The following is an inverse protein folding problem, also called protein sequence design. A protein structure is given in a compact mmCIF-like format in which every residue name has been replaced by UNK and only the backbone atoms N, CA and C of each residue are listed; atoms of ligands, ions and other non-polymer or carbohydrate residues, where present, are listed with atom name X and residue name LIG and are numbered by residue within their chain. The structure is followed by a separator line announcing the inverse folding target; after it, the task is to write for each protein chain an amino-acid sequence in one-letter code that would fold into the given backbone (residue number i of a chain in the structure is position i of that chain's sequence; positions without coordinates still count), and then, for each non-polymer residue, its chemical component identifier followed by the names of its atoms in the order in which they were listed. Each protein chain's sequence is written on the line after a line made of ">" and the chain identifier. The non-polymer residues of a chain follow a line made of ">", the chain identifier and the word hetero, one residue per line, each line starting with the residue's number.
data_IF_834055176722
#
_entry.id   IF_834055176722
#
_cell.length_a   1.000
_cell.length_b   1.000
_cell.length_c   1.000
_cell.angle_alpha   90.00
_cell.angle_beta   90.00
_cell.angle_gamma   90.00
#
_symmetry.space_group_name_H-M   'P 1'
#
loop_
_entity.id
_entity.type
_entity.pdbx_description
1 polymer ?
#
# COMPACT_ATOMS: atom_id res chain seq x y z
N UNK A 1 18.98 70.49 32.03
CA UNK A 1 18.55 72.28 32.12
C UNK A 1 19.94 72.94 31.14
N UNK A 2 18.71 73.71 29.84
CA UNK A 2 19.34 74.54 28.84
C UNK A 2 20.17 74.05 27.49
N UNK A 3 19.88 74.01 26.48
CA UNK A 3 20.32 75.23 25.64
C UNK A 3 21.62 75.21 25.47
N UNK A 4 21.32 75.08 23.80
CA UNK A 4 22.19 76.19 23.02
C UNK A 4 21.37 75.88 21.64
N UNK A 5 21.00 76.99 21.02
CA UNK A 5 20.69 77.81 19.72
C UNK A 5 21.92 78.23 18.69
N UNK A 6 22.14 77.95 17.63
CA UNK A 6 22.03 79.35 16.75
C UNK A 6 22.27 79.20 15.49
N UNK A 7 21.76 79.25 14.31
CA UNK A 7 21.35 79.73 12.55
C UNK A 7 22.67 78.90 12.00
N UNK A 8 22.09 79.15 10.80
CA UNK A 8 21.13 79.42 9.85
C UNK A 8 21.85 79.66 8.29
N UNK A 9 21.20 78.70 7.16
CA UNK A 9 21.50 79.78 5.85
C UNK A 9 20.57 79.04 5.04
N UNK A 10 19.85 79.98 4.61
CA UNK A 10 18.34 79.15 3.44
C UNK A 10 19.11 79.40 2.37
N UNK A 11 18.81 78.52 1.54
CA UNK A 11 18.86 78.45 -0.11
C UNK A 11 17.72 77.87 -0.61
N UNK A 12 16.86 78.21 -1.12
CA UNK A 12 16.03 78.20 -2.27
C UNK A 12 15.50 76.62 -2.90
N UNK A 13 14.32 76.68 -2.96
CA UNK A 13 13.58 75.21 -3.56
C UNK A 13 13.84 75.35 -5.10
N UNK A 14 13.82 74.63 -5.51
CA UNK A 14 13.75 73.86 -7.07
C UNK A 14 13.56 72.72 -7.41
N UNK A 15 12.26 72.65 -7.94
CA UNK A 15 11.32 71.99 -8.64
C UNK A 15 12.02 70.63 -8.94
N UNK A 16 11.97 69.58 -9.04
CA UNK A 16 12.47 68.65 -9.56
C UNK A 16 10.75 67.54 -9.83
N UNK A 17 10.37 67.79 -10.74
CA UNK A 17 9.06 67.10 -11.65
C UNK A 17 10.08 65.49 -11.24
N UNK A 18 9.26 64.77 -10.31
CA UNK A 18 9.75 63.32 -10.90
C UNK A 18 8.76 62.25 -11.34
N UNK A 19 8.73 62.30 -12.57
CA UNK A 19 7.52 61.60 -13.57
C UNK A 19 7.28 60.08 -12.77
N UNK A 20 6.37 59.89 -11.93
CA UNK A 20 6.23 58.49 -11.37
C UNK A 20 6.11 57.42 -12.48
N UNK A 21 7.02 56.40 -12.44
CA UNK A 21 7.10 54.82 -13.64
C UNK A 21 6.16 54.35 -12.26
N UNK A 22 4.22 54.69 -13.21
CA UNK A 22 3.76 53.39 -12.99
C UNK A 22 4.03 51.89 -14.27
N UNK A 23 4.56 51.69 -12.96
CA UNK A 23 4.61 49.99 -13.53
C UNK A 23 3.40 49.42 -13.70
N UNK A 24 2.91 49.30 -15.17
CA UNK A 24 1.97 48.36 -15.19
C UNK A 24 2.24 47.55 -15.10
N UNK A 25 1.59 46.26 -14.41
CA UNK A 25 1.94 44.84 -13.82
C UNK A 25 1.13 44.31 -15.20
N UNK A 26 1.85 43.16 -15.68
CA UNK A 26 1.49 42.41 -17.15
C UNK A 26 0.65 41.78 -16.08
N UNK A 27 -0.95 41.10 -16.58
CA UNK A 27 -1.74 40.01 -16.37
C UNK A 27 -0.73 38.94 -16.73
N UNK A 28 -0.79 38.32 -15.53
CA UNK A 28 0.00 36.91 -15.37
C UNK A 28 -0.96 35.96 -15.64
N UNK A 29 -0.90 35.24 -17.25
CA UNK A 29 -1.53 34.65 -17.74
C UNK A 29 -1.66 33.43 -17.13
N UNK A 30 -2.84 33.23 -16.37
CA UNK A 30 -2.85 31.55 -15.99
C UNK A 30 -2.44 30.62 -16.68
N UNK A 31 -1.24 30.15 -16.29
CA UNK A 31 -0.94 28.74 -17.51
C UNK A 31 -2.48 27.44 -17.17
N UNK A 32 -2.92 27.24 -18.86
CA UNK A 32 -3.74 26.40 -18.41
C UNK A 32 -3.18 25.00 -17.75
N UNK A 33 -4.21 24.88 -16.13
CA UNK A 33 -4.21 23.67 -16.07
C UNK A 33 -4.63 23.03 -16.75
N UNK A 34 -3.23 21.74 -17.23
CA UNK A 34 -3.09 20.69 -17.72
C UNK A 34 -4.61 19.78 -17.31
N UNK A 35 -5.32 19.15 -17.60
CA UNK A 35 -6.32 18.21 -17.36
C UNK A 35 -5.75 17.29 -16.79
N UNK A 36 -5.85 16.29 -15.43
CA UNK A 36 -5.01 15.13 -15.44
C UNK A 36 -5.46 14.13 -16.29
N UNK A 37 -4.25 13.16 -16.84
CA UNK A 37 -4.55 12.31 -17.80
C UNK A 37 -5.97 11.38 -17.18
N UNK A 38 -6.60 11.41 -17.87
CA UNK A 38 -7.26 9.47 -17.89
C UNK A 38 -6.92 8.62 -16.90
N UNK A 39 -7.61 8.45 -16.04
CA UNK A 39 -7.29 7.00 -15.16
C UNK A 39 -7.37 5.98 -16.30
N UNK A 40 -5.91 5.10 -16.17
CA UNK A 40 -5.26 4.03 -16.62
C UNK A 40 -5.85 3.17 -15.57
N UNK A 41 -6.61 2.03 -15.68
CA UNK A 41 -7.09 0.32 -15.30
C UNK A 41 -5.82 -0.71 -15.44
N UNK A 42 -5.31 -1.26 -14.46
CA UNK A 42 -4.46 -2.46 -14.48
C UNK A 42 -5.24 -3.19 -14.38
N UNK A 43 -6.68 -3.36 -13.33
CA UNK A 43 -6.92 -4.02 -12.91
C UNK A 43 -8.81 -3.78 -13.27
N UNK A 44 -9.64 -4.39 -14.29
CA UNK A 44 -11.30 -3.63 -13.63
C UNK A 44 -11.74 -4.88 -14.46
N UNK A 45 -13.14 -4.82 -14.24
CA UNK A 45 -14.16 -5.48 -14.18
C UNK A 45 -14.49 -5.78 -16.16
N UNK A 46 -14.06 -4.42 -16.45
CA UNK A 46 -14.11 -4.30 -17.66
C UNK A 46 -13.20 -4.09 -18.77
N UNK A 47 -12.02 -4.47 -18.32
CA UNK A 47 -11.08 -5.14 -19.31
C UNK A 47 -10.59 -6.88 -19.33
N UNK A 48 -10.45 -6.69 -20.76
CA UNK A 48 -9.73 -8.46 -20.72
C UNK A 48 -8.89 -8.34 -20.56
N UNK A 49 -8.63 -9.69 -20.46
CA UNK A 49 -6.99 -10.42 -19.99
C UNK A 49 -6.67 -9.46 -18.75
N UNK A 50 -7.47 -9.22 -17.18
CA UNK A 50 -7.26 -8.85 -16.28
C UNK A 50 -6.30 -9.79 -15.81
N UNK A 51 -4.97 -8.91 -15.41
CA UNK A 51 -3.87 -9.67 -14.27
C UNK A 51 -4.00 -10.05 -13.07
N UNK A 52 -5.58 -9.16 -12.30
CA UNK A 52 -6.07 -10.02 -11.27
C UNK A 52 -7.45 -10.86 -11.26
N UNK A 53 -7.38 -11.58 -12.79
CA UNK A 53 -8.81 -12.18 -12.59
C UNK A 53 -8.31 -13.84 -13.30
N UNK A 54 -7.50 -14.56 -12.01
CA UNK A 54 -6.86 -15.47 -12.57
C UNK A 54 -7.95 -16.99 -12.03
N UNK A 55 -8.03 -18.03 -12.73
CA UNK A 55 -8.35 -18.96 -11.87
C UNK A 55 -7.89 -19.61 -11.09
N UNK A 56 -8.67 -20.19 -9.47
CA UNK A 56 -8.01 -20.46 -8.57
C UNK A 56 -7.58 -21.57 -7.75
N UNK A 57 -7.52 -22.71 -8.92
CA UNK A 57 -7.32 -23.78 -8.87
C UNK A 57 -5.73 -23.77 -8.39
N UNK A 58 -4.97 -24.60 -7.59
CA UNK A 58 -4.13 -24.65 -6.74
C UNK A 58 -3.42 -26.29 -5.84
N UNK A 59 -1.91 -26.26 -6.09
CA UNK A 59 -1.25 -27.53 -6.29
C UNK A 59 -0.71 -27.34 -4.66
N UNK A 60 -0.79 -27.55 -3.93
CA UNK A 60 -0.23 -27.73 -2.37
C UNK A 60 1.23 -28.43 -2.54
N UNK A 61 2.48 -28.14 -2.31
CA UNK A 61 3.30 -28.91 -3.00
C UNK A 61 3.88 -29.50 -1.66
N UNK A 62 3.09 -29.47 -0.35
CA UNK A 62 3.77 -29.86 1.02
C UNK A 62 2.68 -31.14 1.46
N UNK A 63 1.59 -30.83 0.78
CA UNK A 63 0.73 -32.31 1.16
C UNK A 63 0.74 -33.11 -0.41
N UNK A 64 0.55 -32.50 -1.58
CA UNK A 64 0.08 -32.83 -2.59
C UNK A 64 -0.76 -32.73 -3.59
N UNK A 65 -1.76 -32.11 -2.47
CA UNK A 65 -2.86 -31.76 -3.27
C UNK A 65 -3.34 -30.72 -3.93
N UNK A 66 -4.64 -31.34 -5.05
CA UNK A 66 -4.87 -30.17 -6.05
C UNK A 66 -6.29 -29.70 -5.73
N UNK A 67 -6.48 -28.42 -5.19
CA UNK A 67 -7.80 -27.91 -5.12
C UNK A 67 -7.64 -27.17 -6.61
N UNK A 68 -9.34 -27.87 -7.23
CA UNK A 68 -9.74 -27.49 -9.01
C UNK A 68 -10.06 -25.83 -8.50
N UNK A 69 -10.45 -25.00 -9.91
CA UNK A 69 -11.04 -24.35 -9.61
C UNK A 69 -12.45 -24.19 -9.95
N UNK A 70 -13.73 -23.21 -8.69
CA UNK A 70 -14.56 -23.18 -9.00
C UNK A 70 -14.95 -22.73 -10.15
N UNK A 71 -16.24 -22.81 -10.91
CA UNK A 71 -16.73 -21.66 -11.84
C UNK A 71 -16.37 -20.35 -11.65
N UNK A 72 -15.55 -19.64 -12.45
CA UNK A 72 -16.11 -18.43 -12.27
C UNK A 72 -17.32 -17.46 -11.98
N UNK A 73 -17.55 -17.11 -10.38
CA UNK A 73 -18.44 -15.98 -10.49
C UNK A 73 -18.52 -14.75 -11.05
N UNK A 74 -19.95 -14.39 -11.87
CA UNK A 74 -19.85 -13.36 -12.81
C UNK A 74 -19.89 -12.41 -11.91
N UNK A 75 -19.11 -11.09 -12.20
CA UNK A 75 -19.02 -10.25 -11.62
C UNK A 75 -19.97 -9.31 -11.20
N UNK A 76 -21.25 -9.37 -11.67
CA UNK A 76 -22.44 -9.11 -10.97
C UNK A 76 -22.58 -9.34 -10.13
N UNK A 77 -22.25 -10.95 -9.34
CA UNK A 77 -22.55 -11.65 -8.62
C UNK A 77 -21.46 -11.51 -7.16
N UNK A 78 -20.13 -10.94 -7.38
CA UNK A 78 -19.51 -10.69 -6.45
C UNK A 78 -20.32 -9.66 -4.94
N UNK A 79 -20.24 -9.74 -4.02
CA UNK A 79 -20.86 -9.08 -2.77
C UNK A 79 -20.14 -7.55 -2.48
N UNK A 80 -19.07 -7.36 -2.81
CA UNK A 80 -18.15 -6.33 -3.04
C UNK A 80 -17.04 -6.08 -3.99
N UNK A 81 -16.58 -4.72 -3.94
CA UNK A 81 -15.21 -4.13 -4.39
C UNK A 81 -14.12 -4.43 -3.73
N UNK A 82 -12.98 -5.03 -4.72
CA UNK A 82 -11.17 -4.87 -3.85
C UNK A 82 -10.79 -3.64 -4.75
N UNK A 83 -10.25 -2.33 -4.01
CA UNK A 83 -9.75 -1.44 -4.79
C UNK A 83 -7.75 -1.45 -3.90
N UNK A 84 -7.17 -2.14 -5.04
CA UNK A 84 -5.68 -2.48 -5.02
C UNK A 84 -5.17 -1.39 -5.26
N UNK A 85 -3.67 -1.25 -4.62
CA UNK A 85 -2.81 -0.53 -4.70
C UNK A 85 -1.20 -1.31 -4.70
N UNK A 86 -0.64 -1.78 -5.73
CA UNK A 86 0.43 -2.35 -6.31
C UNK A 86 1.57 -1.40 -5.48
N UNK A 87 2.44 -2.45 -5.00
CA UNK A 87 4.23 -1.55 -4.31
C UNK A 87 5.01 -0.97 -5.57
N UNK A 88 5.83 -0.91 -5.12
CA UNK A 88 7.08 -0.44 -6.11
C UNK A 88 7.88 -1.72 -6.87
N UNK A 89 7.41 -1.77 -8.32
CA UNK A 89 8.47 -2.57 -9.14
C UNK A 89 8.87 -2.34 -10.46
N UNK A 90 8.58 -0.90 -10.32
CA UNK A 90 9.02 -0.68 -11.94
C UNK A 90 10.23 -1.02 -12.20
N UNK A 91 11.04 -1.04 -12.94
CA UNK A 91 12.44 -1.36 -13.57
C UNK A 91 13.30 0.03 -14.00
N UNK A 92 11.84 0.84 -14.66
CA UNK A 92 12.61 2.30 -14.94
C UNK A 92 13.27 2.90 -14.42
N UNK A 93 14.39 3.73 -15.05
CA UNK A 93 15.46 4.25 -14.84
C UNK A 93 14.82 6.08 -14.48
N UNK A 94 13.57 6.45 -14.75
CA UNK A 94 12.92 7.50 -14.17
C UNK A 94 12.56 7.32 -13.05
N UNK A 95 12.41 8.68 -11.55
CA UNK A 95 12.09 9.00 -10.88
C UNK A 95 11.08 8.19 -10.37
N UNK A 96 9.95 8.40 -11.37
CA UNK A 96 8.69 7.94 -11.01
C UNK A 96 8.25 7.08 -12.41
N UNK A 97 7.86 5.81 -12.08
CA UNK A 97 7.46 5.58 -13.65
C UNK A 97 6.72 5.73 -14.37
N UNK A 98 6.30 5.66 -15.85
CA UNK A 98 4.99 6.51 -16.34
C UNK A 98 4.11 5.34 -16.34
N UNK A 99 2.92 5.68 -16.85
CA UNK A 99 1.52 5.29 -16.57
C UNK A 99 1.08 3.93 -17.32
N UNK A 100 2.80 3.10 -17.90
CA UNK A 100 2.47 1.66 -18.63
C UNK A 100 2.55 0.64 -18.16
N UNK A 101 1.50 -0.14 -17.81
CA UNK A 101 1.34 -1.60 -17.72
C UNK A 101 2.66 -2.69 -17.83
N UNK A 102 3.85 -2.04 -17.38
CA UNK A 102 4.84 -3.00 -17.91
C UNK A 102 4.70 -4.50 -17.42
N UNK A 103 5.71 -5.42 -17.99
CA UNK A 103 5.19 -6.91 -17.49
C UNK A 103 5.69 -7.19 -15.79
N UNK A 104 6.58 -6.61 -15.19
CA UNK A 104 6.65 -6.54 -13.75
C UNK A 104 5.17 -5.93 -13.01
N UNK A 105 4.72 -4.82 -13.82
CA UNK A 105 3.39 -3.82 -12.86
C UNK A 105 2.77 -5.36 -13.45
N UNK A 106 2.19 -6.03 -14.45
CA UNK A 106 1.22 -6.99 -14.58
C UNK A 106 1.57 -8.01 -13.68
N UNK A 107 2.91 -8.52 -13.40
CA UNK A 107 2.94 -9.93 -12.59
C UNK A 107 2.96 -9.41 -10.96
N UNK A 108 2.92 -7.92 -10.38
CA UNK A 108 2.14 -7.96 -8.98
C UNK A 108 1.13 -8.30 -9.02
N UNK A 109 0.47 -7.48 -9.95
CA UNK A 109 -1.04 -7.48 -10.03
C UNK A 109 -1.61 -8.74 -9.47
N UNK A 110 -1.21 -10.02 -10.52
CA UNK A 110 -1.50 -11.24 -10.19
C UNK A 110 -0.75 -11.94 -8.84
N UNK A 111 0.43 -11.20 -8.70
CA UNK A 111 1.06 -11.65 -7.19
C UNK A 111 0.54 -11.20 -5.59
N UNK A 112 -0.62 -10.39 -6.13
CA UNK A 112 -1.03 -9.74 -4.76
C UNK A 112 -2.43 -9.43 -4.64
N UNK A 113 -2.79 -9.24 -6.01
CA UNK A 113 -4.66 -8.99 -5.93
C UNK A 113 -5.59 -10.26 -6.44
N UNK A 114 -4.60 -11.30 -7.22
CA UNK A 114 -5.58 -12.07 -8.15
C UNK A 114 -6.27 -13.51 -7.51
N UNK A 115 -5.68 -13.49 -5.96
CA UNK A 115 -6.52 -14.23 -5.03
C UNK A 115 -7.51 -13.79 -4.34
N UNK A 116 -7.89 -12.59 -4.31
CA UNK A 116 -8.61 -11.83 -4.06
C UNK A 116 -10.06 -11.72 -4.92
N UNK A 117 -9.49 -11.87 -6.36
CA UNK A 117 -11.04 -12.11 -7.23
C UNK A 117 -11.84 -12.98 -7.08
N UNK A 118 -12.13 -13.79 -6.44
CA UNK A 118 -13.15 -14.41 -6.15
C UNK A 118 -14.14 -14.03 -5.45
N UNK A 119 -13.98 -13.72 -4.09
CA UNK A 119 -14.62 -12.56 -3.55
C UNK A 119 -15.41 -11.28 -3.89
N UNK A 120 -14.79 -10.19 -4.68
CA UNK A 120 -14.60 -8.99 -4.82
C UNK A 120 -14.31 -8.54 -6.50
N UNK A 121 -14.89 -8.08 -6.93
CA UNK A 121 -14.54 -7.06 -8.29
C UNK A 121 -13.44 -6.36 -8.03
N UNK A 122 -12.37 -6.26 -8.91
CA UNK A 122 -11.31 -5.95 -8.39
C UNK A 122 -10.58 -4.73 -9.29
N UNK A 123 -10.35 -3.42 -8.68
CA UNK A 123 -10.09 -2.01 -9.03
C UNK A 123 -8.63 -1.80 -8.91
N UNK A 124 -7.91 -1.75 -9.88
CA UNK A 124 -6.21 -1.41 -9.41
C UNK A 124 -5.70 -0.05 -10.60
N UNK A 125 -5.67 0.77 -10.30
CA UNK A 125 -4.96 2.22 -11.11
C UNK A 125 -3.83 1.62 -11.33
N UNK A 126 -3.24 1.79 -12.54
CA UNK A 126 -2.00 2.53 -13.04
C UNK A 126 -1.70 3.82 -12.31
N UNK A 127 -0.63 4.17 -11.68
CA UNK A 127 -0.03 5.03 -11.28
C UNK A 127 1.66 5.09 -11.23
N UNK A 128 2.02 6.37 -11.03
CA UNK A 128 3.30 6.87 -11.13
C UNK A 128 4.06 6.44 -9.97
N UNK A 129 4.09 5.27 -9.67
CA UNK A 129 5.05 4.81 -8.47
C UNK A 129 7.12 5.13 -8.90
N UNK A 130 6.92 5.16 -7.54
CA UNK A 130 8.53 5.58 -7.11
C UNK A 130 8.85 4.75 -7.94
N UNK A 131 10.34 4.64 -8.40
CA UNK A 131 10.48 3.11 -9.27
C UNK A 131 12.28 2.67 -8.29
N UNK A 132 11.76 1.50 -8.50
CA UNK A 132 12.82 0.54 -7.51
C UNK A 132 14.61 1.27 -6.98
N UNK A 133 14.83 1.30 -7.80
CA UNK A 133 16.55 1.71 -8.09
C UNK A 133 16.54 3.64 -7.80
N UNK A 134 16.48 4.67 -8.75
CA UNK A 134 16.45 5.69 -8.16
C UNK A 134 15.27 6.17 -7.64
N UNK A 135 14.27 5.99 -7.68
CA UNK A 135 12.99 6.30 -7.23
C UNK A 135 13.04 6.60 -5.80
N UNK A 136 13.00 4.90 -4.81
CA UNK A 136 12.92 5.07 -3.49
C UNK A 136 14.25 5.55 -2.70
N UNK A 137 15.37 6.05 -3.70
CA UNK A 137 16.65 6.71 -3.11
C UNK A 137 15.96 8.17 -3.21
N UNK A 138 15.68 8.60 -4.13
CA UNK A 138 15.34 9.86 -4.25
C UNK A 138 14.49 10.29 -3.35
N UNK A 139 13.58 9.35 -3.14
CA UNK A 139 11.78 9.50 -2.33
C UNK A 139 12.49 9.43 -0.69
N UNK A 140 13.61 8.79 -0.39
CA UNK A 140 13.91 8.97 1.29
C UNK A 140 15.11 9.58 1.30
N UNK A 141 15.86 10.19 0.18
CA UNK A 141 16.36 11.44 0.43
C UNK A 141 15.71 12.93 0.06
N UNK A 142 13.76 12.96 0.25
CA UNK A 142 12.95 14.04 0.05
C UNK A 142 12.69 14.57 -0.60
N UNK A 143 12.61 14.05 -1.92
CA UNK A 143 11.75 14.18 -3.24
C UNK A 143 10.62 14.35 -3.28
N UNK A 144 9.77 14.70 -3.67
CA UNK A 144 8.15 14.78 -3.35
C UNK A 144 7.73 13.86 -4.50
N UNK A 145 8.44 12.65 -4.78
CA UNK A 145 7.63 11.47 -5.71
C UNK A 145 6.74 10.98 -5.21
N UNK A 146 5.74 10.75 -3.92
CA UNK A 146 4.97 9.80 -3.95
C UNK A 146 4.13 10.72 -3.68
N UNK A 147 4.18 12.02 -3.35
CA UNK A 147 2.89 13.16 -4.40
C UNK A 147 2.22 12.60 -5.04
N UNK A 148 3.11 12.62 -6.06
CA UNK A 148 3.05 12.07 -7.91
C UNK A 148 1.96 11.24 -7.87
N UNK A 149 2.55 9.76 -7.14
CA UNK A 149 1.77 8.99 -7.61
C UNK A 149 0.04 8.73 -6.45
N UNK A 150 0.49 9.85 -5.42
CA UNK A 150 -0.83 9.70 -4.23
C UNK A 150 -1.96 10.58 -5.22
N UNK A 151 -1.36 11.53 -6.10
CA UNK A 151 -2.58 12.28 -7.20
C UNK A 151 -3.23 11.28 -7.93
N UNK A 152 -2.44 10.40 -9.17
CA UNK A 152 -2.58 9.56 -9.45
C UNK A 152 -3.86 8.43 -8.66
N UNK A 153 -3.48 7.67 -7.47
CA UNK A 153 -4.67 6.76 -6.79
C UNK A 153 -5.43 7.58 -6.45
N UNK A 154 -6.10 8.92 -6.02
CA UNK A 154 -6.63 10.07 -5.65
C UNK A 154 -7.77 10.05 -6.63
N UNK A 155 -7.06 10.11 -8.23
CA UNK A 155 -8.03 10.18 -9.02
C UNK A 155 -8.97 9.30 -9.53
N UNK A 156 -8.01 8.08 -9.44
CA UNK A 156 -8.43 7.14 -10.02
C UNK A 156 -9.13 6.40 -8.96
N UNK A 157 -9.35 6.56 -7.20
CA UNK A 157 -10.44 6.16 -6.31
C UNK A 157 -11.70 7.08 -6.67
N UNK A 158 -11.69 8.18 -6.86
CA UNK A 158 -12.96 9.45 -6.97
C UNK A 158 -13.14 8.57 -8.61
N UNK A 159 -12.78 8.39 -9.62
CA UNK A 159 -13.46 7.63 -10.64
C UNK A 159 -13.81 6.63 -10.50
N UNK A 160 -13.80 5.86 -9.96
CA UNK A 160 -13.98 4.43 -9.06
C UNK A 160 -15.43 4.71 -8.50
N UNK A 161 -15.47 5.53 -7.61
CA UNK A 161 -16.47 6.31 -6.93
C UNK A 161 -17.80 6.55 -7.69
N UNK A 162 -17.93 7.70 -8.70
CA UNK A 162 -18.57 7.72 -9.75
C UNK A 162 -18.66 7.29 -10.32
N UNK A 163 -17.87 5.87 -11.13
CA UNK A 163 -18.69 5.55 -12.21
C UNK A 163 -18.79 3.71 -11.86
N UNK A 164 -18.29 2.81 -10.71
CA UNK A 164 -18.35 1.73 -10.63
C UNK A 164 -18.67 1.29 -9.48
N UNK A 165 -18.43 2.00 -8.52
CA UNK A 165 -18.82 1.31 -6.98
C UNK A 165 -20.35 1.48 -6.94
N UNK A 166 -20.82 2.68 -7.24
CA UNK A 166 -22.48 2.80 -6.99
C UNK A 166 -23.25 2.10 -5.37
N UNK A 167 -22.17 2.48 -4.39
CA UNK A 167 -22.79 2.82 -3.37
C UNK A 167 -22.18 1.09 -2.57
N UNK A 168 -21.45 -0.16 -3.41
CA UNK A 168 -21.02 -1.12 -2.87
C UNK A 168 -20.21 -1.23 -1.56
N UNK A 169 -19.53 -1.82 -0.83
CA UNK A 169 -18.84 -2.06 0.10
C UNK A 169 -17.65 -2.35 -0.39
N UNK A 170 -16.25 -1.69 -0.28
CA UNK A 170 -15.08 -1.97 -0.33
C UNK A 170 -14.36 -2.44 0.18
N UNK A 171 -13.11 -3.33 -0.23
CA UNK A 171 -11.76 -3.82 0.70
C UNK A 171 -10.52 -2.81 -0.11
N UNK A 172 -10.16 -2.38 0.65
CA UNK A 172 -8.83 -1.40 -0.04
C UNK A 172 -7.58 -2.34 0.52
N UNK A 173 -6.74 -2.86 -0.53
CA UNK A 173 -5.52 -3.69 -0.54
C UNK A 173 -4.49 -2.98 -1.38
N UNK A 174 -3.30 -3.13 0.16
CA UNK A 174 -1.65 -2.59 -0.09
C UNK A 174 -0.85 -3.26 0.19
N UNK A 175 0.52 -2.59 -1.00
CA UNK A 175 1.79 -3.19 -0.01
C UNK A 175 2.82 -2.16 -0.30
N UNK A 176 3.23 -2.00 0.28
CA UNK A 176 4.58 -0.97 0.28
C UNK A 176 4.04 0.16 0.11
N UNK A 177 4.44 0.86 -0.89
CA UNK A 177 4.51 1.93 -1.50
C UNK A 177 2.56 2.33 -1.77
N UNK A 178 2.36 1.02 -1.68
CA UNK A 178 0.44 1.20 -1.96
C UNK A 178 -0.04 0.81 -0.51
N UNK A 179 0.73 0.82 0.23
CA UNK A 179 0.22 1.37 1.42
C UNK A 179 0.50 2.19 2.17
N UNK A 180 1.68 2.88 1.35
CA UNK A 180 1.84 4.17 1.80
C UNK A 180 0.51 5.28 1.33
N UNK A 181 0.17 5.08 0.05
CA UNK A 181 -0.95 5.73 -0.60
C UNK A 181 -2.21 5.29 -0.17
N UNK A 182 -2.40 4.28 0.37
CA UNK A 182 -3.81 4.08 1.18
C UNK A 182 -4.07 4.09 2.36
N UNK A 183 -2.80 4.33 3.06
CA UNK A 183 -2.80 4.96 4.20
C UNK A 183 -3.21 6.50 4.42
N UNK A 184 -2.42 7.23 3.23
CA UNK A 184 -3.05 8.74 2.61
C UNK A 184 -4.33 9.01 2.37
N UNK A 185 -4.97 8.35 1.40
CA UNK A 185 -6.41 7.57 1.23
C UNK A 185 -7.21 8.48 2.31
N UNK A 186 -7.00 6.59 2.95
CA UNK A 186 -7.97 6.84 4.42
C UNK A 186 -7.68 7.64 5.19
N UNK A 187 -6.68 8.61 5.31
CA UNK A 187 -6.56 9.27 6.27
C UNK A 187 -7.47 10.55 6.03
N UNK A 188 -7.11 11.16 4.61
CA UNK A 188 -7.89 12.26 4.36
C UNK A 188 -9.38 11.96 3.63
N UNK A 189 -9.62 11.05 2.95
CA UNK A 189 -10.37 11.10 2.24
C UNK A 189 -11.88 10.09 3.05
N UNK A 190 -11.21 8.76 3.77
CA UNK A 190 -12.24 8.06 4.06
C UNK A 190 -12.30 8.34 5.39
N UNK A 191 -11.61 8.18 6.20
CA UNK A 191 -11.41 8.23 7.97
C UNK A 191 -12.62 9.35 8.61
N UNK A 192 -12.58 10.49 7.67
CA UNK A 192 -13.07 11.79 8.79
C UNK A 192 -14.49 11.59 7.68
N UNK A 193 -14.87 11.04 6.75
CA UNK A 193 -15.86 10.63 6.03
C UNK A 193 -17.15 9.42 6.54
N UNK A 194 -18.08 9.69 7.53
CA UNK A 194 -19.05 8.55 7.48
C UNK A 194 -19.93 7.72 6.49
N UNK A 195 -19.72 8.59 5.45
CA UNK A 195 -20.20 7.46 4.58
C UNK A 195 -19.61 6.40 3.43
N UNK A 196 -18.55 7.33 3.43
CA UNK A 196 -17.26 6.06 3.00
C UNK A 196 -16.63 5.23 3.82
N UNK A 197 -16.86 5.33 5.39
CA UNK A 197 -16.54 4.48 6.21
C UNK A 197 -17.47 3.79 6.39
N UNK A 198 -19.15 3.71 6.36
CA UNK A 198 -19.56 2.59 6.22
C UNK A 198 -19.54 1.74 5.30
N UNK A 199 -18.86 2.31 3.82
CA UNK A 199 -18.77 1.19 2.61
C UNK A 199 -17.07 0.51 2.64
N UNK A 200 -16.64 0.89 3.95
CA UNK A 200 -15.68 0.41 4.16
C UNK A 200 -15.55 -1.18 4.70
N UNK A 201 -15.63 -2.28 3.87
CA UNK A 201 -15.95 -3.47 4.29
C UNK A 201 -14.07 -4.00 5.38
N UNK A 202 -13.09 -3.74 4.81
CA UNK A 202 -11.51 -4.08 5.45
C UNK A 202 -10.93 -3.23 4.59
N UNK A 203 -9.22 -2.73 5.51
CA UNK A 203 -8.56 -2.44 4.41
C UNK A 203 -7.08 -3.78 5.15
N UNK A 204 -6.75 -4.33 4.25
CA UNK A 204 -5.71 -5.12 4.26
C UNK A 204 -3.92 -3.99 4.16
N UNK A 205 -3.28 -3.52 4.67
CA UNK A 205 -2.51 -2.19 4.70
C UNK A 205 -1.08 -3.00 5.06
N UNK A 206 -0.53 -4.13 4.20
CA UNK A 206 1.11 -4.39 4.19
C UNK A 206 2.06 -4.25 3.99
N UNK A 207 3.05 -4.12 5.06
CA UNK A 207 4.12 -3.74 4.56
C UNK A 207 4.58 -2.35 4.44
N UNK A 208 3.90 -1.43 5.31
CA UNK A 208 3.98 -0.09 5.29
C UNK A 208 3.66 1.26 6.42
N UNK A 209 4.12 0.43 7.79
CA UNK A 209 3.89 1.19 8.87
C UNK A 209 2.47 2.17 9.24
N UNK A 210 1.59 0.94 9.02
CA UNK A 210 -0.03 1.75 9.48
C UNK A 210 0.48 1.93 11.43
N UNK A 211 -0.22 3.37 11.55
CA UNK A 211 -0.09 3.79 13.19
C UNK A 211 -1.04 3.81 13.59
N UNK A 212 -0.68 3.48 14.92
CA UNK A 212 -1.84 3.45 16.27
C UNK A 212 -1.37 4.68 17.16
N UNK A 213 -2.28 5.31 18.26
CA UNK A 213 -1.73 5.58 19.33
C UNK A 213 -1.23 4.53 20.18
N UNK A 214 -0.33 4.27 20.86
CA UNK A 214 0.38 3.15 22.07
C UNK A 214 -0.76 2.57 22.30
N UNK A 215 -0.79 1.50 22.72
CA UNK A 215 -1.71 0.80 23.52
C UNK A 215 -3.23 0.75 23.08
N UNK A 216 -3.48 1.54 21.29
CA UNK A 216 -4.83 1.45 21.01
C UNK A 216 -4.99 1.25 19.55
N UNK A 217 -6.20 0.70 19.12
CA UNK A 217 -6.66 0.50 17.85
C UNK A 217 -7.06 1.69 17.25
N UNK A 218 -7.08 3.29 17.39
CA UNK A 218 -7.04 4.15 16.50
C UNK A 218 -6.09 5.42 17.46
N UNK A 219 -6.09 6.39 16.27
CA UNK A 219 -5.39 8.04 17.30
C UNK A 219 -4.01 8.04 16.62
N UNK A 220 -3.41 7.22 15.61
CA UNK A 220 -2.02 7.53 14.37
C UNK A 220 -2.89 7.98 13.17
N UNK A 221 -2.83 6.99 12.25
CA UNK A 221 -3.23 7.48 10.77
C UNK A 221 -4.88 7.17 10.57
N UNK A 222 -5.58 7.12 11.42
CA UNK A 222 -7.07 6.75 11.56
C UNK A 222 -7.35 7.36 12.97
N UNK A 223 -8.45 8.25 12.95
CA UNK A 223 -8.75 8.85 14.27
C UNK A 223 -10.31 7.41 14.62
N UNK A 224 -10.71 7.18 13.43
CA UNK A 224 -12.25 6.55 13.31
C UNK A 224 -11.80 5.13 12.83
N UNK A 225 -11.40 4.50 12.34
CA UNK A 225 -11.30 3.49 11.90
C UNK A 225 -9.91 2.72 12.39
N UNK A 226 -10.82 1.34 13.44
CA UNK A 226 -9.47 0.77 14.28
C UNK A 226 -8.62 -0.29 13.73
N UNK A 227 -7.50 -1.00 13.98
CA UNK A 227 -7.05 -1.62 13.42
C UNK A 227 -8.08 -3.06 13.98
N UNK A 228 -7.58 -4.01 13.31
CA UNK A 228 -8.76 -5.55 13.60
C UNK A 228 -7.58 -5.92 14.86
N UNK A 229 -8.69 -6.60 15.08
CA UNK A 229 -8.25 -7.61 16.99
C UNK A 229 -8.98 -8.81 17.04
N UNK A 230 -10.09 -9.04 16.31
CA UNK A 230 -10.21 -10.38 16.24
C UNK A 230 -10.95 -10.65 14.92
N UNK A 231 -11.77 -12.38 15.11
CA UNK A 231 -11.83 -12.81 13.98
C UNK A 231 -13.55 -12.28 13.57
N UNK A 232 -13.67 -11.95 12.05
CA UNK A 232 -15.06 -11.77 11.42
C UNK A 232 -15.13 -10.11 11.91
N UNK A 233 -14.09 -8.98 12.53
CA UNK A 233 -14.39 -7.61 12.52
C UNK A 233 -14.16 -7.27 11.22
N UNK A 234 -15.18 -6.63 10.63
CA UNK A 234 -15.42 -5.42 9.50
C UNK A 234 -15.38 -4.11 10.12
N UNK A 235 -14.94 -3.38 8.72
CA UNK A 235 -14.57 -2.01 9.13
C UNK A 235 -13.06 -1.64 9.60
N UNK A 236 -12.16 -2.62 9.81
CA UNK A 236 -11.05 -2.49 10.42
C UNK A 236 -9.47 -2.41 9.43
N UNK A 237 -8.75 -2.59 9.76
CA UNK A 237 -7.29 -2.08 9.10
C UNK A 237 -6.64 -3.70 9.53
N UNK A 238 -6.42 -4.15 8.30
CA UNK A 238 -5.13 -5.25 9.04
C UNK A 238 -4.07 -5.07 8.15
N UNK A 239 -3.26 -5.03 9.42
CA UNK A 239 -1.77 -4.19 8.75
C UNK A 239 -0.39 -5.17 9.60
N UNK A 240 0.63 -5.44 8.79
CA UNK A 240 1.64 -5.72 9.66
C UNK A 240 2.63 -5.79 8.65
N UNK A 241 4.09 -6.38 8.82
CA UNK A 241 4.88 -6.21 7.90
C UNK A 241 5.64 -7.46 8.52
N UNK A 242 6.15 -8.56 7.96
CA UNK A 242 7.08 -9.68 8.04
C UNK A 242 8.40 -9.62 8.53
N UNK A 243 8.81 -10.51 9.43
CA UNK A 243 10.52 -10.67 9.79
C UNK A 243 10.70 -11.87 10.27
N UNK A 244 11.77 -12.52 9.51
CA UNK A 244 11.90 -14.10 10.40
C UNK A 244 13.29 -13.91 11.10
N UNK A 245 13.70 -12.75 11.29
CA UNK A 245 14.56 -12.19 12.82
C UNK A 245 14.03 -10.98 13.45
N UNK A 246 15.08 -11.27 14.51
CA UNK A 246 14.82 -9.66 15.74
C UNK A 246 15.29 -8.50 14.49
N UNK A 247 14.59 -7.56 14.33
CA UNK A 247 15.65 -6.60 13.65
C UNK A 247 16.39 -5.39 14.36
N UNK A 248 17.48 -5.50 13.79
CA UNK A 248 18.15 -4.54 14.51
C UNK A 248 18.20 -3.10 13.83
N UNK A 249 17.86 -3.04 12.40
CA UNK A 249 17.82 -1.94 11.69
C UNK A 249 16.78 -2.37 10.21
N UNK A 250 15.33 -1.55 10.34
CA UNK A 250 14.24 -1.83 9.36
C UNK A 250 13.97 -0.48 9.15
N UNK A 251 13.25 -0.24 7.70
CA UNK A 251 12.16 0.87 7.52
C UNK A 251 11.07 0.75 7.99
N UNK A 252 10.61 -0.68 8.26
CA UNK A 252 9.07 -1.03 9.15
C UNK A 252 8.87 -1.62 10.43
N UNK A 253 8.29 -1.26 11.07
CA UNK A 253 7.84 -1.54 12.15
C UNK A 253 8.39 -0.80 13.55
N UNK A 254 8.86 0.31 13.15
CA UNK A 254 9.59 1.25 14.08
C UNK A 254 9.17 3.00 14.22
N UNK A 255 7.86 3.46 14.22
CA UNK A 255 7.08 4.82 14.60
C UNK A 255 8.36 5.59 14.62
N UNK A 256 9.24 4.91 15.29
CA UNK A 256 10.15 6.34 16.07
C UNK A 256 10.99 6.55 14.78
N UNK A 257 11.84 5.63 13.91
CA UNK A 257 12.75 5.93 12.91
C UNK A 257 12.04 6.13 11.86
N UNK A 258 10.80 6.00 11.52
CA UNK A 258 9.76 5.60 10.38
C UNK A 258 10.06 7.19 8.98
N UNK A 259 10.93 7.05 8.24
CA UNK A 259 10.84 8.21 7.51
C UNK A 259 10.10 7.44 6.40
N UNK A 260 9.00 6.81 6.00
CA UNK A 260 8.37 6.63 4.51
C UNK A 260 7.09 7.28 4.96
N UNK A 261 6.44 7.98 6.44
CA UNK A 261 5.29 8.67 6.94
C UNK A 261 5.63 10.22 6.34
N UNK A 262 6.51 10.74 7.03
CA UNK A 262 6.30 12.17 6.83
C UNK A 262 6.59 12.62 5.48
N UNK A 263 6.87 12.08 4.40
CA UNK A 263 6.85 12.52 2.71
C UNK A 263 5.31 12.76 2.24
N UNK A 264 4.51 11.61 3.40
CA UNK A 264 3.11 12.11 3.06
C UNK A 264 2.27 12.69 3.84
N UNK A 265 2.78 13.35 4.87
CA UNK A 265 2.52 14.15 5.93
C UNK A 265 1.55 13.43 7.22
N UNK A 266 1.32 12.10 6.52
CA UNK A 266 1.37 11.09 7.64
C UNK A 266 1.74 11.23 8.82
N UNK A 267 1.11 10.83 10.30
CA UNK A 267 2.00 10.59 11.94
C UNK A 267 3.04 10.32 12.06
N UNK A 268 4.38 10.41 12.05
CA UNK A 268 5.45 9.50 12.75
C UNK A 268 5.67 9.94 14.15
N UNK A 269 6.30 9.34 15.18
CA UNK A 269 7.61 9.33 15.91
C UNK A 269 7.11 8.27 17.39
N UNK A 270 7.42 8.75 18.79
CA UNK A 270 7.58 7.67 19.41
C UNK A 270 6.24 7.43 20.42
N UNK A 271 5.49 8.86 20.68
CA UNK A 271 3.54 8.62 20.18
C UNK A 271 3.01 7.60 19.93
N UNK A 272 3.48 6.82 18.56
CA UNK A 272 2.36 5.99 18.04
C UNK A 272 3.32 4.97 18.10
N UNK A 273 2.46 3.44 18.02
CA UNK A 273 3.17 2.45 17.44
C UNK A 273 2.84 1.85 16.29
N UNK A 274 4.00 1.13 15.20
CA UNK A 274 3.34 0.60 14.12
C UNK A 274 2.44 -0.52 14.48
N UNK A 275 1.17 -0.67 13.94
CA UNK A 275 0.28 -1.90 14.33
C UNK A 275 0.82 -2.53 13.47
N UNK A 276 0.66 -4.17 14.16
CA UNK A 276 0.73 -5.32 13.68
C UNK A 276 -0.75 -6.20 14.12
N UNK A 277 -0.92 -6.86 12.85
CA UNK A 277 -2.94 -7.35 13.55
C UNK A 277 -2.24 -8.68 13.21
N UNK A 278 -2.35 -9.86 13.98
CA UNK A 278 -2.13 -11.28 13.62
C UNK A 278 -3.07 -11.92 12.96
N UNK A 279 -2.78 -12.25 11.85
CA UNK A 279 -3.70 -13.37 11.21
C UNK A 279 -4.40 -14.62 11.42
N UNK A 280 -3.76 -15.12 12.12
CA UNK A 280 -3.68 -16.54 12.65
C UNK A 280 -4.93 -16.14 13.87
N UNK A 281 -5.20 -15.01 14.82
CA UNK A 281 -5.87 -14.82 15.20
C UNK A 281 -7.07 -14.43 14.59
N UNK A 282 -7.06 -13.22 13.79
CA UNK A 282 -8.04 -12.86 13.06
C UNK A 282 -8.83 -13.60 11.88
N UNK A 283 -8.08 -15.00 11.51
CA UNK A 283 -8.95 -15.90 10.70
C UNK A 283 -9.48 -16.74 12.00
N UNK A 284 -9.22 -16.82 12.70
CA UNK A 284 -9.32 -17.94 13.43
C UNK A 284 -9.06 -19.72 13.16
N UNK A 285 -7.61 -18.97 12.10
CA UNK A 285 -6.73 -20.62 11.89
C UNK A 285 -5.67 -20.58 12.19
N UNK A 286 -5.19 -20.85 13.66
CA UNK A 286 -3.84 -21.00 13.84
C UNK A 286 -2.70 -21.68 13.35
N UNK A 287 -3.32 -22.46 12.02
CA UNK A 287 -2.24 -24.08 11.51
C UNK A 287 -1.27 -23.47 10.89
N UNK A 288 -0.18 -23.86 10.21
CA UNK A 288 0.95 -23.45 9.94
C UNK A 288 0.89 -23.20 8.08
N UNK A 289 0.90 -21.79 7.47
CA UNK A 289 0.59 -21.97 6.24
C UNK A 289 1.88 -21.91 5.44
N UNK A 290 1.60 -22.36 4.09
CA UNK A 290 2.72 -21.55 2.89
C UNK A 290 2.90 -20.74 2.30
N UNK A 291 3.56 -20.44 1.46
CA UNK A 291 3.85 -18.89 0.41
C UNK A 291 2.94 -19.42 -0.90
N UNK A 292 1.82 -18.71 -1.12
CA UNK A 292 0.97 -19.09 -1.89
C UNK A 292 1.71 -17.75 -3.43
N UNK A 293 1.64 -18.42 -4.55
CA UNK A 293 2.11 -17.18 -5.44
C UNK A 293 1.83 -18.24 -7.21
N UNK A 294 1.34 -16.98 -8.07
CA UNK A 294 1.20 -18.10 -9.37
C UNK A 294 2.18 -18.95 -9.67
N UNK A 295 2.01 -19.96 -10.11
CA UNK A 295 2.76 -20.81 -10.90
C UNK A 295 3.41 -20.33 -12.38
N UNK A 296 3.18 -19.11 -13.03
CA UNK A 296 3.65 -18.52 -13.88
C UNK A 296 4.74 -17.65 -13.38
N UNK A 297 5.96 -17.93 -13.69
CA UNK A 297 6.67 -17.30 -13.25
C UNK A 297 6.80 -15.64 -13.24
N UNK A 298 7.28 -14.90 -11.89
CA UNK A 298 7.33 -13.26 -12.60
C UNK A 298 7.79 -13.13 -13.53
N UNK A 299 7.78 -11.81 -14.10
CA UNK A 299 8.19 -11.62 -14.95
C UNK A 299 9.65 -10.65 -14.53
N UNK A 300 10.73 -10.66 -15.87
CA UNK A 300 12.71 -11.04 -15.19
C UNK A 300 12.30 -9.56 -15.70
N UNK A 301 13.23 -8.87 -14.10
CA UNK A 301 13.86 -7.60 -13.48
C UNK A 301 14.02 -7.95 -12.26
N UNK A 302 14.30 -6.63 -11.36
CA UNK A 302 14.78 -6.66 -10.11
C UNK A 302 14.03 -7.30 -8.84
N UNK A 303 12.73 -7.54 -9.34
CA UNK A 303 11.88 -7.81 -8.15
C UNK A 303 11.87 -9.26 -8.75
N UNK A 304 12.09 -10.13 -9.33
CA UNK A 304 12.06 -11.63 -9.69
C UNK A 304 13.83 -12.16 -9.12
N UNK A 305 14.89 -11.31 -9.60
CA UNK A 305 15.83 -11.40 -8.66
C UNK A 305 16.00 -11.51 -7.76
N UNK A 306 15.38 -10.26 -6.97
CA UNK A 306 15.34 -10.16 -5.13
C UNK A 306 14.49 -11.67 -4.94
N UNK A 307 13.14 -12.13 -5.20
CA UNK A 307 12.45 -13.12 -5.14
C UNK A 307 13.41 -14.41 -5.26
N UNK A 308 14.41 -14.72 -6.19
CA UNK A 308 15.15 -15.81 -5.98
C UNK A 308 15.90 -15.75 -5.24
N UNK A 309 16.07 -14.36 -4.22
CA UNK A 309 17.71 -14.04 -3.31
C UNK A 309 17.02 -14.62 -2.36
N UNK A 310 15.64 -13.76 -1.69
CA UNK A 310 14.36 -13.70 -0.77
C UNK A 310 14.11 -15.20 -0.40
N UNK A 311 12.80 -15.25 -1.23
CA UNK A 311 11.91 -15.90 -0.39
C UNK A 311 12.15 -17.36 -1.16
N UNK A 312 12.70 -17.57 -2.12
CA UNK A 312 13.08 -18.79 -3.38
C UNK A 312 14.45 -19.15 -3.40
N UNK A 313 15.52 -19.32 -2.32
CA UNK A 313 16.55 -19.07 -2.58
C UNK A 313 16.88 -20.79 -3.42
N UNK A 314 16.44 -21.75 -3.89
CA UNK A 314 16.17 -22.75 -4.35
C UNK A 314 15.43 -23.17 -5.45
N UNK A 315 14.54 -22.07 -5.25
CA UNK A 315 13.80 -21.74 -6.98
C UNK A 315 12.16 -21.82 -6.53
N UNK A 316 11.47 -20.87 -7.57
CA UNK A 316 10.15 -20.69 -7.27
C UNK A 316 9.30 -21.92 -7.06
N UNK A 317 8.21 -21.99 -6.32
CA UNK A 317 6.97 -23.41 -6.26
C UNK A 317 6.62 -23.40 -7.57
N UNK A 318 6.50 -23.97 -8.24
CA UNK A 318 5.51 -23.99 -9.39
C UNK A 318 4.77 -25.59 -9.75
N UNK A 319 3.28 -25.55 -10.27
CA UNK A 319 2.88 -27.08 -10.63
C UNK A 319 2.16 -26.65 -12.02
N UNK A 320 1.32 -27.03 -12.47
CA UNK A 320 0.71 -27.32 -13.40
C UNK A 320 -1.02 -26.71 -13.23
N UNK A 321 -1.00 -26.27 -11.83
CA UNK A 321 -2.11 -25.60 -11.22
C UNK A 321 -2.09 -24.03 -11.65
N UNK A 322 -2.87 -23.18 -11.70
CA UNK A 322 -2.72 -21.96 -11.59
C UNK A 322 -1.78 -21.05 -10.68
N UNK A 323 -2.07 -21.81 -9.40
CA UNK A 323 -1.43 -21.19 -8.27
C UNK A 323 -1.00 -22.08 -7.57
N UNK A 324 0.87 -22.35 -6.84
CA UNK A 324 1.11 -23.52 -6.31
C UNK A 324 1.68 -22.95 -4.76
N UNK A 325 1.08 -23.25 -3.87
CA UNK A 325 1.67 -23.12 -2.33
C UNK A 325 2.75 -24.38 -2.14
N UNK A 326 3.88 -23.43 -1.42
CA UNK A 326 5.21 -24.06 -1.23
C UNK A 326 4.83 -24.88 -0.38
N UNK A 327 6.18 -25.53 -0.33
CA UNK A 327 6.28 -27.00 0.41
C UNK A 327 6.45 -26.82 1.91
N UNK A 328 7.11 -25.66 2.09
CA UNK A 328 7.60 -25.16 3.70
C UNK A 328 6.23 -24.78 4.22
N UNK A 329 6.37 -24.13 5.15
CA UNK A 329 5.34 -24.03 6.34
C UNK A 329 5.69 -23.26 7.47
N UNK A 330 4.98 -22.68 7.64
CA UNK A 330 5.05 -21.29 8.55
C UNK A 330 4.16 -20.82 9.78
N UNK A 331 5.00 -20.67 11.00
CA UNK A 331 3.96 -20.17 11.92
C UNK A 331 4.06 -18.62 12.40
N UNK A 332 3.62 -17.68 12.81
CA UNK A 332 4.06 -16.56 13.13
C UNK A 332 3.23 -15.69 14.08
N UNK A 333 3.49 -14.74 14.90
CA UNK A 333 3.14 -13.92 15.22
C UNK A 333 3.43 -12.52 15.37
N UNK A 334 2.08 -11.74 16.14
CA UNK A 334 2.92 -10.30 16.04
C UNK A 334 3.80 -10.17 17.09
N UNK A 335 5.00 -9.65 17.29
CA UNK A 335 5.94 -9.27 18.80
C UNK A 335 6.51 -8.16 18.39
N UNK A 336 6.73 -7.56 19.73
CA UNK A 336 7.45 -5.94 20.10
C UNK A 336 8.59 -6.26 20.37
N UNK A 337 9.65 -5.83 19.48
CA UNK A 337 11.13 -6.32 20.16
C UNK A 337 12.32 -5.05 19.41
N UNK A 338 12.87 -4.34 20.35
CA UNK A 338 13.81 -3.37 20.13
C UNK A 338 12.89 -2.15 19.60
N UNK A 339 11.97 -1.99 19.43
CA UNK A 339 10.60 -1.08 19.80
C UNK A 339 10.66 -1.21 18.23
N UNK A 340 10.34 -2.34 17.59
CA UNK A 340 9.79 -2.78 16.21
C UNK A 340 8.86 -3.81 16.48
N UNK A 341 7.42 -2.89 16.07
CA UNK A 341 6.30 -3.97 16.03
C UNK A 341 6.00 -4.85 14.78
N UNK A 342 6.39 -6.05 14.49
CA UNK A 342 6.19 -6.74 13.47
C UNK A 342 5.32 -8.25 13.42
N UNK A 343 5.11 -8.83 12.19
CA UNK A 343 4.47 -10.26 12.61
C UNK A 343 5.69 -11.41 11.88
N UNK A 344 6.56 -11.80 12.93
CA UNK A 344 7.82 -12.28 13.20
C UNK A 344 6.90 -13.75 12.81
N UNK A 345 8.11 -14.95 11.35
CA UNK A 345 7.36 -16.28 11.74
C UNK A 345 8.69 -16.95 11.60
N UNK A 346 8.20 -18.07 11.35
CA UNK A 346 9.37 -18.97 11.37
C UNK A 346 8.74 -20.21 10.56
N UNK A 347 9.42 -20.96 10.08
CA UNK A 347 9.08 -22.13 9.48
C UNK A 347 9.45 -23.34 10.37
N UNK A 348 8.33 -23.97 9.98
CA UNK A 348 8.01 -25.72 11.10
C UNK A 348 8.66 -26.46 10.98
N UNK A 349 9.86 -26.62 9.61
CA UNK A 349 10.67 -27.19 9.17
C UNK A 349 11.75 -26.92 9.52
N UNK A 350 12.87 -27.23 10.09
CA UNK A 350 14.28 -26.09 9.99
C UNK A 350 15.24 -26.24 8.85
N UNK A 351 14.94 -27.67 8.50
CA UNK A 351 15.75 -28.33 7.25
C UNK A 351 15.04 -27.47 6.17
N UNK A 352 13.73 -26.86 5.67
CA UNK A 352 13.10 -26.52 4.46
C UNK A 352 14.16 -25.30 3.85
N UNK A 353 14.01 -25.19 2.94
CA UNK A 353 14.86 -23.65 2.34
C UNK A 353 14.50 -22.46 3.34
N UNK A 354 15.43 -21.87 3.68
CA UNK A 354 15.13 -20.51 4.26
C UNK A 354 14.40 -19.53 3.78
N UNK A 355 13.55 -18.55 3.97
CA UNK A 355 13.73 -16.80 3.73
C UNK A 355 14.88 -16.14 4.02
N UNK A 356 15.52 -15.54 3.08
CA UNK A 356 16.51 -14.73 3.84
C UNK A 356 15.77 -13.32 3.59
N UNK A 357 16.37 -12.57 4.42
CA UNK A 357 15.79 -10.99 4.45
C UNK A 357 17.21 -9.99 3.86
N UNK A 358 16.15 -9.05 3.21
CA UNK A 358 17.02 -7.99 2.82
C UNK A 358 17.37 -6.65 3.61
N UNK A 359 18.39 -6.33 3.53
CA UNK A 359 18.95 -5.13 4.31
C UNK A 359 17.99 -3.94 4.55
N UNK A 360 17.77 -3.83 5.54
CA UNK A 360 16.87 -2.91 5.98
C UNK A 360 15.19 -3.26 5.70
N UNK A 361 14.49 -4.12 4.84
CA UNK A 361 13.42 -4.38 4.36
C UNK A 361 12.84 -5.86 5.15
N UNK A 362 14.11 -6.44 5.94
CA UNK A 362 13.13 -7.96 6.49
C UNK A 362 12.75 -8.66 5.27
N UNK A 363 11.76 -9.96 5.58
CA UNK A 363 11.14 -10.64 4.34
C UNK A 363 10.09 -9.73 3.44
N UNK A 364 10.13 -8.46 3.78
CA UNK A 364 9.02 -7.44 2.89
C UNK A 364 8.23 -8.03 1.65
N UNK A 365 8.89 -8.72 1.08
CA UNK A 365 8.71 -9.40 -0.60
C UNK A 365 7.61 -10.89 -0.28
N UNK A 366 7.51 -11.07 0.78
CA UNK A 366 6.44 -12.05 1.78
C UNK A 366 4.90 -11.85 2.25
N UNK A 367 5.48 -10.51 2.54
CA UNK A 367 3.84 -9.71 3.58
C UNK A 367 2.74 -10.46 3.28
N UNK A 368 2.51 -10.73 1.96
CA UNK A 368 0.94 -10.85 1.32
C UNK A 368 0.97 -12.27 1.17
N UNK A 369 2.01 -13.04 0.63
CA UNK A 369 2.08 -14.20 -0.30
C UNK A 369 2.09 -15.12 1.19
N UNK A 370 3.01 -14.88 2.24
CA UNK A 370 2.92 -16.25 3.31
C UNK A 370 1.55 -15.79 3.68
N UNK A 371 0.88 -16.91 3.72
CA UNK A 371 -0.58 -17.31 4.70
C UNK A 371 -1.78 -16.29 3.72
N UNK A 372 -1.42 -16.16 1.89
CA UNK A 372 -2.52 -15.90 1.34
C UNK A 372 -3.64 -15.78 1.35
N UNK A 373 -3.95 -17.06 1.35
CA UNK A 373 -5.59 -17.92 1.76
C UNK A 373 -5.62 -17.66 2.87
N UNK A 374 -4.72 -17.24 4.00
CA UNK A 374 -5.59 -16.96 5.14
C UNK A 374 -6.51 -15.56 5.32
N UNK A 375 -5.53 -14.47 4.51
CA UNK A 375 -5.96 -13.38 4.28
C UNK A 375 -7.26 -13.11 3.31
N UNK A 376 -7.32 -13.98 2.37
CA UNK A 376 -8.61 -14.11 1.57
C UNK A 376 -9.53 -14.28 2.29
N UNK A 377 -9.33 -15.75 3.52
CA UNK A 377 -10.31 -15.87 4.75
C UNK A 377 -10.88 -15.08 5.42
N UNK A 378 -10.14 -13.81 6.37
CA UNK A 378 -10.35 -12.92 6.81
C UNK A 378 -11.22 -11.54 5.95
N UNK A 379 -11.08 -11.21 4.68
CA UNK A 379 -11.29 -10.43 3.77
C UNK A 379 -13.26 -11.26 3.62
N UNK A 380 -13.09 -12.72 3.19
CA UNK A 380 -14.73 -13.45 3.07
C UNK A 380 -15.47 -13.19 4.62
N UNK A 381 -14.79 -13.34 5.77
CA UNK A 381 -15.54 -13.03 6.91
C UNK A 381 -15.76 -11.62 7.01
N UNK A 382 -14.89 -10.76 6.63
CA UNK A 382 -15.34 -9.12 6.68
C UNK A 382 -16.35 -8.63 5.91
N UNK A 383 -16.04 -9.35 4.72
CA UNK A 383 -17.64 -9.21 3.85
C UNK A 383 -18.58 -9.42 4.41
N UNK A 384 -19.10 -10.92 5.06
CA UNK A 384 -20.25 -11.45 5.57
C UNK A 384 -20.79 -10.59 6.46
N UNK A 385 -19.37 -10.35 7.35
CA UNK A 385 -20.15 -9.45 8.76
C UNK A 385 -20.23 -8.13 8.64
N UNK A 386 -19.68 -6.98 7.30
CA UNK A 386 -20.43 -6.45 6.76
C UNK A 386 -21.90 -6.35 6.28
N UNK A 387 -21.94 -6.70 5.44
CA UNK A 387 -23.22 -7.26 4.88
C UNK A 387 -24.58 -7.80 5.69
N UNK A 388 -24.05 -8.27 6.83
CA UNK A 388 -24.97 -8.35 8.15
C UNK A 388 -25.26 -7.21 8.67
N UNK A 389 -24.26 -6.23 8.56
CA UNK A 389 -24.44 -4.90 9.22
C UNK A 389 -24.96 -4.19 8.18
N UNK A 390 -24.67 -4.04 7.18
CA UNK A 390 -25.89 -3.03 6.72
C UNK A 390 -27.35 -3.28 5.82
#
# INVERSE_FOLDING_TARGET
>A
MSVWRRLSCAVSATLLVGVGAVGLAAPSTAQPVLSPPPVQWLCSPHIGADPCDLPSDTTDLGTGEVTGSPEPADEAEKPVDCFYVYPTVSDQLALNADLTAQPEVQSIASYQAARFAGGCRVFAPIYRQMTLVPGIAAGLAGAPLAQTGYGDVLAAWNDYLAHDNNGRGVILIGHSQGTMMLRKLIHDQIDPNPALRRQLVGAFLMGGNVLTARGSTVGGDFQNIPVCTRQGESGCVVAYSTAVADPTVSLFGNSSVDALSPALGLPSGPGYQVACTDPAVLSGNPDPVGITIPSAPYAFGIISVLLGYTSFPQGAPTSASTWTTSAERAVGRCIEVNGYHDYQFRLTDPSAQHVNELPLFNSHLVDINLGYDRLVSIAEQQTDSWLAST
#
